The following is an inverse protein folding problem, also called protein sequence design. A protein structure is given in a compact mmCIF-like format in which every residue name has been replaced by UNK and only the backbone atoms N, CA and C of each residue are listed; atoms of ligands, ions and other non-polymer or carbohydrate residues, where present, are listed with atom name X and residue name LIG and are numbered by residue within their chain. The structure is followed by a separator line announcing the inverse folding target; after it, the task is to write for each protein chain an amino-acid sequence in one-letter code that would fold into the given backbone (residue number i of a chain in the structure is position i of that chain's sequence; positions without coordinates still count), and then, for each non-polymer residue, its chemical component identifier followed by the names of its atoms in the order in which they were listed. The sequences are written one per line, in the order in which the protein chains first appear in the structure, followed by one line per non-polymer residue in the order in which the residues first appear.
data_IF_185291973373
#
_entry.id   IF_185291973373
#
_cell.length_a   1.000
_cell.length_b   1.000
_cell.length_c   1.000
_cell.angle_alpha   90.00
_cell.angle_beta   90.00
_cell.angle_gamma   90.00
#
_symmetry.space_group_name_H-M   'P 1'
#
loop_
_entity.id
_entity.type
_entity.pdbx_description
1 polymer ?
#
# COMPACT_ATOMS: atom_id res chain seq x y z
N UNK A 1 15.99 -9.51 9.04
CA UNK A 1 15.30 -7.85 9.54
C UNK A 1 14.01 -8.03 10.49
N UNK A 2 13.22 -8.83 10.03
CA UNK A 2 12.08 -8.68 11.68
C UNK A 2 12.57 -8.61 12.49
N UNK A 3 13.16 -9.95 12.90
CA UNK A 3 13.99 -10.49 13.91
C UNK A 3 14.69 -9.59 14.52
N UNK A 4 15.88 -8.91 13.70
CA UNK A 4 16.37 -7.71 14.43
C UNK A 4 15.36 -6.41 15.31
N UNK A 5 14.99 -5.90 14.06
CA UNK A 5 13.27 -4.55 14.72
C UNK A 5 12.71 -5.25 16.33
N UNK A 6 12.54 -7.05 16.08
CA UNK A 6 11.18 -7.24 17.28
C UNK A 6 12.61 -7.52 18.57
N UNK A 7 13.69 -7.63 18.35
CA UNK A 7 14.92 -7.53 19.22
C UNK A 7 14.83 -6.07 20.09
N UNK A 8 14.38 -5.22 19.33
CA UNK A 8 14.99 -3.65 19.74
C UNK A 8 16.09 -3.27 19.83
N UNK A 9 17.30 -3.60 19.00
CA UNK A 9 18.11 -3.25 18.74
C UNK A 9 18.68 -2.63 17.57
N UNK A 10 17.99 -1.22 17.68
CA UNK A 10 19.01 0.03 16.73
C UNK A 10 19.84 -0.18 15.79
N UNK A 11 21.27 -0.75 16.74
CA UNK A 11 22.05 -0.69 15.79
C UNK A 11 22.32 -1.77 14.88
N UNK A 12 22.12 -3.09 15.37
CA UNK A 12 21.35 -4.23 14.51
C UNK A 12 20.64 -4.30 13.58
N UNK A 13 19.42 -3.20 13.60
CA UNK A 13 18.61 -2.92 12.47
C UNK A 13 19.22 -2.27 11.50
N UNK A 14 20.35 -0.88 11.98
CA UNK A 14 20.73 0.34 10.66
C UNK A 14 21.79 -0.47 10.08
N UNK A 15 22.50 -1.88 10.45
CA UNK A 15 23.50 -2.63 10.15
C UNK A 15 23.14 -3.27 9.05
N UNK A 16 22.45 -4.25 9.73
CA UNK A 16 21.21 -5.20 8.61
C UNK A 16 20.85 -4.39 7.19
N UNK A 17 20.25 -2.60 7.56
CA UNK A 17 19.88 -2.34 6.50
C UNK A 17 21.36 -1.96 5.68
N UNK A 18 22.42 -1.09 6.26
CA UNK A 18 23.35 -1.11 5.42
C UNK A 18 23.96 -2.10 4.96
N UNK A 19 23.86 -3.13 5.30
CA UNK A 19 24.46 -4.29 4.57
C UNK A 19 23.79 -4.91 3.55
N UNK A 20 22.85 -4.18 3.06
CA UNK A 20 22.09 -4.57 1.89
C UNK A 20 22.00 -5.76 1.14
N UNK A 21 21.19 -7.10 1.83
CA UNK A 21 20.80 -8.17 1.48
C UNK A 21 19.77 -8.25 0.13
N UNK A 22 20.25 -9.15 -0.48
CA UNK A 22 19.89 -8.77 -2.15
C UNK A 22 17.94 -8.83 -1.95
N UNK A 23 17.60 -8.92 -0.69
CA UNK A 23 16.14 -8.80 -0.33
C UNK A 23 15.36 -7.67 0.05
N UNK A 24 16.60 -6.46 0.30
CA UNK A 24 16.47 -5.52 1.46
C UNK A 24 17.37 -4.54 0.79
N UNK A 25 16.59 -3.26 0.48
CA UNK A 25 17.47 -2.15 0.16
C UNK A 25 16.88 -1.09 1.39
N UNK A 26 17.83 -0.12 1.54
CA UNK A 26 17.15 1.14 2.44
C UNK A 26 17.52 2.32 1.85
N UNK A 27 17.09 3.43 1.36
CA UNK A 27 17.10 4.51 1.02
C UNK A 27 17.24 5.91 2.14
N UNK A 28 18.40 6.13 2.38
CA UNK A 28 18.44 6.96 3.17
C UNK A 28 18.23 8.19 2.90
N UNK A 29 16.81 8.71 3.08
CA UNK A 29 16.26 9.79 2.38
C UNK A 29 15.58 10.81 3.60
N UNK A 30 16.32 11.73 3.87
CA UNK A 30 16.14 12.70 5.12
C UNK A 30 14.55 13.11 5.02
N UNK A 31 13.94 13.56 6.21
CA UNK A 31 12.25 13.70 6.97
C UNK A 31 12.63 14.80 6.85
N UNK A 32 11.23 15.29 5.90
CA UNK A 32 10.29 14.25 5.66
C UNK A 32 10.31 13.69 3.99
N UNK A 33 10.28 12.09 3.83
CA UNK A 33 10.16 11.84 2.47
C UNK A 33 8.83 12.62 1.66
N UNK A 34 9.14 13.09 0.25
CA UNK A 34 8.30 13.84 -0.26
C UNK A 34 8.77 13.06 -1.17
N UNK A 35 7.67 12.48 -1.70
CA UNK A 35 7.85 11.97 -3.26
C UNK A 35 8.13 12.11 -4.41
N UNK A 36 7.24 13.86 -4.68
CA UNK A 36 7.57 14.41 -5.58
C UNK A 36 8.75 15.31 -6.09
N UNK A 37 9.58 15.75 -4.75
CA UNK A 37 11.39 15.96 -4.41
C UNK A 37 11.96 15.02 -4.32
N UNK A 38 12.11 13.90 -3.88
CA UNK A 38 13.25 12.93 -3.74
C UNK A 38 13.70 12.13 -4.76
N UNK A 39 15.18 12.95 -4.89
CA UNK A 39 15.66 11.86 -6.64
C UNK A 39 16.53 10.34 -5.96
N UNK A 40 16.05 9.87 -4.66
CA UNK A 40 16.55 8.23 -4.32
C UNK A 40 15.13 7.59 -4.34
N UNK A 41 14.27 8.09 -5.25
CA UNK A 41 13.01 7.01 -5.75
C UNK A 41 12.61 6.70 -6.87
N UNK A 42 14.17 6.96 -7.80
CA UNK A 42 13.91 6.23 -8.90
C UNK A 42 13.80 4.95 -9.17
N UNK A 43 14.23 4.31 -8.59
CA UNK A 43 14.04 2.94 -9.09
C UNK A 43 12.73 2.11 -8.06
N UNK A 44 11.91 3.48 -6.79
CA UNK A 44 10.73 2.86 -6.48
C UNK A 44 9.94 3.12 -7.35
N UNK A 45 10.07 4.17 -7.92
CA UNK A 45 8.86 4.49 -9.12
C UNK A 45 8.78 3.60 -10.38
N UNK A 46 10.40 2.61 -10.72
CA UNK A 46 10.68 2.50 -11.82
C UNK A 46 9.32 1.03 -11.44
N UNK A 47 9.44 0.48 -10.15
CA UNK A 47 9.26 -0.85 -9.58
C UNK A 47 7.79 -0.62 -9.35
N UNK A 48 6.87 0.14 -8.96
CA UNK A 48 5.61 0.91 -8.49
C UNK A 48 5.06 1.47 -9.97
N UNK A 49 5.18 1.56 -11.42
CA UNK A 49 4.95 1.87 -12.41
C UNK A 49 5.21 0.91 -12.94
N UNK A 50 6.12 -0.59 -13.14
CA UNK A 50 5.94 -1.29 -13.90
C UNK A 50 4.59 -2.73 -13.21
N UNK A 51 4.54 -2.62 -11.81
CA UNK A 51 3.70 -3.22 -11.45
C UNK A 51 1.86 -3.04 -11.63
N UNK A 52 2.06 -1.34 -11.67
CA UNK A 52 0.51 -0.85 -11.90
C UNK A 52 0.48 -0.90 -13.54
N UNK A 53 1.48 -0.61 -14.19
CA UNK A 53 1.38 -1.37 -15.56
C UNK A 53 1.17 -2.45 -15.77
N UNK A 54 1.12 -3.75 -15.16
CA UNK A 54 0.76 -4.88 -15.24
C UNK A 54 -0.89 -5.13 -14.82
N UNK A 55 -0.93 -4.55 -14.04
CA UNK A 55 -2.53 -4.12 -13.32
C UNK A 55 -3.40 -3.53 -14.48
N UNK A 56 -3.09 -2.24 -15.06
CA UNK A 56 -4.13 -2.18 -16.20
C UNK A 56 -3.62 -2.71 -17.35
N UNK A 57 -2.55 -3.13 -17.64
CA UNK A 57 -2.97 -3.87 -18.47
C UNK A 57 -3.79 -5.09 -18.77
N UNK A 58 -3.63 -5.81 -17.70
CA UNK A 58 -4.32 -6.99 -17.24
C UNK A 58 -5.97 -6.55 -17.13
N UNK A 59 -6.52 -6.04 -16.62
CA UNK A 59 -7.37 -4.98 -16.51
C UNK A 59 -8.00 -4.53 -17.93
N UNK A 60 -7.33 -3.98 -18.31
CA UNK A 60 -7.98 -3.71 -19.87
C UNK A 60 -8.16 -4.75 -20.77
N UNK A 61 -7.76 -5.98 -20.39
CA UNK A 61 -7.97 -7.02 -21.10
C UNK A 61 -9.14 -7.77 -20.86
N UNK A 62 -9.74 -7.51 -19.32
CA UNK A 62 -11.00 -8.06 -18.90
C UNK A 62 -10.44 -9.33 -17.57
N UNK A 63 -9.10 -9.46 -17.38
CA UNK A 63 -8.09 -10.43 -16.88
C UNK A 63 -8.09 -10.40 -15.87
N UNK A 64 -9.44 -10.14 -14.71
CA UNK A 64 -9.48 -9.81 -13.24
C UNK A 64 -8.38 -10.96 -12.45
N UNK A 65 -8.17 -11.84 -12.46
CA UNK A 65 -7.15 -12.88 -12.03
C UNK A 65 -5.75 -12.30 -12.28
N UNK A 66 -5.37 -12.17 -12.97
CA UNK A 66 -4.46 -11.25 -13.73
C UNK A 66 -3.84 -9.74 -13.16
N UNK A 67 -5.13 -8.92 -12.87
CA UNK A 67 -5.07 -7.68 -12.33
C UNK A 67 -5.28 -8.10 -10.81
N UNK A 68 -5.56 -8.75 -10.26
CA UNK A 68 -5.57 -9.23 -8.41
C UNK A 68 -4.38 -9.65 -8.56
N UNK A 69 -3.40 -10.63 -9.04
CA UNK A 69 -2.34 -11.12 -9.20
C UNK A 69 -1.21 -9.64 -9.09
N UNK A 70 -1.19 -9.21 -10.15
CA UNK A 70 -0.57 -8.28 -10.01
C UNK A 70 -0.34 -6.94 -9.53
N UNK A 71 -1.97 -7.11 -8.34
CA UNK A 71 -1.86 -6.18 -7.51
C UNK A 71 -1.12 -6.05 -6.32
N UNK A 72 -0.67 -7.70 -6.38
CA UNK A 72 -0.05 -8.18 -5.25
C UNK A 72 1.37 -7.74 -5.17
N UNK A 73 1.59 -7.55 -6.21
CA UNK A 73 3.56 -7.60 -6.36
C UNK A 73 4.18 -6.77 -5.99
N UNK A 74 3.39 -5.11 -6.13
CA UNK A 74 4.26 -4.06 -5.10
C UNK A 74 3.43 -3.18 -4.36
N UNK A 75 3.49 -2.87 -2.94
CA UNK A 75 2.98 -1.96 -1.96
C UNK A 75 3.34 -1.10 -1.60
N UNK A 76 3.08 0.49 -1.38
CA UNK A 76 4.08 1.23 -0.79
C UNK A 76 3.11 1.58 0.85
N UNK A 77 3.80 1.43 2.16
CA UNK A 77 3.27 1.68 2.78
C UNK A 77 3.86 2.74 3.65
N UNK A 78 2.69 3.64 4.40
CA UNK A 78 3.18 4.70 5.35
C UNK A 78 2.98 4.88 6.47
N UNK A 79 3.45 5.44 7.46
CA UNK A 79 3.15 5.60 8.62
C UNK A 79 1.82 6.66 8.91
N UNK A 80 1.84 7.73 8.35
CA UNK A 80 0.82 8.59 8.21
C UNK A 80 -0.16 8.36 7.14
N UNK A 81 -1.37 9.01 7.63
CA UNK A 81 -2.37 9.33 6.22
C UNK A 81 -1.52 10.55 5.39
N UNK A 82 -1.54 11.34 5.94
CA UNK A 82 -1.58 12.94 5.42
C UNK A 82 -0.24 13.27 5.63
N UNK A 83 0.66 14.51 5.07
CA UNK A 83 2.28 15.12 4.87
C UNK A 83 2.32 14.69 3.98
N UNK A 84 3.96 14.96 3.70
CA UNK A 84 4.83 14.42 2.52
C UNK A 84 4.96 12.87 2.71
N UNK A 85 5.04 12.21 3.66
CA UNK A 85 5.33 11.34 3.55
C UNK A 85 4.13 10.29 4.41
N UNK A 86 3.13 10.42 3.91
CA UNK A 86 1.50 10.53 3.99
C UNK A 86 1.51 9.63 3.12
N UNK A 87 0.48 8.53 3.13
CA UNK A 87 -0.20 7.49 2.12
C UNK A 87 -0.99 8.64 1.07
N UNK A 88 -1.68 9.68 1.15
CA UNK A 88 -2.09 10.58 0.33
C UNK A 88 -0.96 11.30 -0.55
N UNK A 89 0.02 11.44 0.06
CA UNK A 89 0.69 12.21 -1.12
C UNK A 89 1.51 11.31 -1.73
N UNK A 90 2.06 10.06 -1.32
CA UNK A 90 2.51 9.17 -2.53
C UNK A 90 1.38 8.70 -3.39
N UNK A 91 0.12 8.29 -2.75
CA UNK A 91 -1.20 7.79 -3.77
C UNK A 91 -1.10 9.14 -5.26
N UNK A 92 -1.28 10.30 -4.40
CA UNK A 92 -1.32 11.51 -5.74
C UNK A 92 0.25 11.30 -6.01
N UNK A 93 1.63 11.17 -6.03
CA UNK A 93 2.25 11.00 -6.58
C UNK A 93 2.30 9.80 -7.60
N UNK A 94 2.15 8.89 -7.27
CA UNK A 94 2.12 7.58 -7.90
C UNK A 94 1.00 7.67 -8.99
N UNK A 95 -0.03 8.29 -8.93
CA UNK A 95 -1.08 8.60 -9.72
C UNK A 95 -0.17 9.80 -10.90
N UNK A 96 0.18 10.43 -10.77
CA UNK A 96 1.48 11.53 -11.51
C UNK A 96 1.70 10.78 -12.26
N UNK A 97 2.77 9.68 -11.72
CA UNK A 97 4.20 8.67 -12.39
C UNK A 97 3.66 8.05 -13.50
N UNK A 98 1.78 7.47 -13.66
CA UNK A 98 1.22 6.96 -14.07
C UNK A 98 0.17 7.76 -15.36
N UNK A 99 0.19 8.60 -15.04
CA UNK A 99 -0.39 9.58 -15.61
C UNK A 99 0.65 9.98 -16.61
N UNK A 100 2.01 10.02 -16.92
CA UNK A 100 3.03 9.90 -17.62
C UNK A 100 3.51 8.88 -18.31
N UNK A 101 3.16 7.64 -17.57
CA UNK A 101 3.91 5.93 -18.20
C UNK A 101 2.49 5.45 -18.78
N UNK A 102 1.29 5.82 -18.54
CA UNK A 102 0.28 5.29 -19.29
C UNK A 102 -0.23 5.98 -19.95
N UNK A 103 -0.48 5.50 -21.62
CA UNK A 103 -1.48 6.73 -22.19
C UNK A 103 -3.30 5.89 -21.46
N UNK A 104 -3.78 7.07 -21.45
CA UNK A 104 -5.11 7.11 -21.36
C UNK A 104 -5.20 6.88 -20.06
N UNK A 105 -4.36 6.66 -19.16
CA UNK A 105 -4.36 6.33 -17.37
C UNK A 105 -5.59 7.36 -16.65
N UNK A 106 -6.22 7.16 -16.03
CA UNK A 106 -7.26 7.25 -15.11
C UNK A 106 -8.27 8.02 -15.81
N UNK A 107 -8.59 8.19 -17.23
CA UNK A 107 -9.41 8.42 -17.93
C UNK A 107 -10.69 7.95 -17.70
N UNK A 108 -11.98 8.63 -17.44
CA UNK A 108 -13.38 7.59 -17.03
C UNK A 108 -14.23 6.99 -18.16
N UNK A 109 -14.30 5.90 -18.25
CA UNK A 109 -15.16 5.04 -19.34
C UNK A 109 -16.11 5.96 -19.34
N UNK A 110 -16.42 5.52 -20.89
CA UNK A 110 -17.43 6.70 -21.54
C UNK A 110 -18.92 6.39 -20.60
N UNK A 111 -20.03 7.05 -20.14
CA UNK A 111 -20.94 6.87 -19.52
C UNK A 111 -21.38 6.73 -17.73
N UNK A 112 -19.75 6.62 -17.43
CA UNK A 112 -19.09 6.07 -16.13
C UNK A 112 -19.31 7.30 -15.84
N UNK A 113 -20.70 7.38 -14.24
CA UNK A 113 -20.73 8.20 -13.41
C UNK A 113 -18.86 8.31 -12.28
N UNK A 114 -19.00 9.82 -11.69
CA UNK A 114 -18.50 9.54 -10.75
C UNK A 114 -17.90 8.42 -9.63
N UNK A 115 -16.96 7.62 -9.04
CA UNK A 115 -17.17 7.33 -8.36
C UNK A 115 -16.66 8.37 -6.86
N UNK A 116 -16.79 7.74 -5.91
CA UNK A 116 -16.78 8.09 -4.60
C UNK A 116 -15.36 9.15 -4.37
N UNK A 117 -15.63 10.74 -3.61
CA UNK A 117 -15.11 11.44 -3.79
C UNK A 117 -14.71 11.82 -5.65
N UNK A 118 -15.76 12.22 -5.85
CA UNK A 118 -15.49 12.73 -7.48
C UNK A 118 -14.65 12.03 -8.32
N UNK A 119 -14.49 10.90 -8.34
CA UNK A 119 -13.32 10.02 -8.80
C UNK A 119 -13.40 9.50 -10.18
N UNK A 120 -13.35 8.94 -11.37
CA UNK A 120 -13.58 8.61 -12.45
C UNK A 120 -13.11 6.96 -12.16
N UNK A 121 -13.73 6.38 -12.81
CA UNK A 121 -14.13 4.81 -12.53
C UNK A 121 -13.27 4.52 -14.12
N UNK A 122 -12.60 3.95 -14.20
CA UNK A 122 -11.36 3.22 -15.06
C UNK A 122 -10.96 1.83 -15.13
N UNK A 123 -10.67 0.95 -16.14
CA UNK A 123 -9.86 -0.18 -15.91
C UNK A 123 -8.54 0.33 -15.70
N UNK A 124 -7.97 -0.75 -14.47
CA UNK A 124 -6.63 -1.03 -13.90
C UNK A 124 -6.56 0.06 -12.88
N UNK A 125 -8.09 0.63 -11.99
CA UNK A 125 -8.44 1.18 -10.66
C UNK A 125 -7.74 0.40 -9.85
N UNK A 126 -6.53 0.12 -8.49
CA UNK A 126 -7.19 -0.48 -7.59
C UNK A 126 -8.01 0.17 -6.58
N UNK A 127 -8.71 -0.36 -6.29
CA UNK A 127 -9.50 -0.38 -4.81
C UNK A 127 -9.28 -1.35 -3.41
N UNK A 128 -9.39 -0.19 -2.41
CA UNK A 128 -9.48 -0.49 -1.34
C UNK A 128 -10.87 -0.50 -0.85
N UNK A 129 -11.62 -1.38 0.02
CA UNK A 129 -13.21 -1.03 0.67
C UNK A 129 -12.20 -0.83 2.43
N UNK A 130 -13.44 0.47 2.63
CA UNK A 130 -12.95 1.46 3.66
C UNK A 130 -14.08 1.00 4.77
N UNK A 131 -14.78 0.89 4.36
CA UNK A 131 -16.58 0.01 4.88
C UNK A 131 -16.90 -1.32 4.62
N UNK A 132 -17.50 -1.89 5.43
CA UNK A 132 -18.10 -3.01 5.01
C UNK A 132 -19.88 -2.80 4.75
N UNK A 133 -19.67 -3.77 3.62
CA UNK A 133 -20.97 -3.65 2.89
C UNK A 133 -21.34 -5.05 2.60
N UNK A 134 -22.51 -5.24 3.68
CA UNK A 134 -22.92 -6.64 3.18
C UNK A 134 -24.29 -6.97 2.18
N UNK A 135 -24.00 -6.08 1.71
CA UNK A 135 -25.32 -6.01 0.36
C UNK A 135 -24.49 -6.52 -0.85
N UNK A 136 -23.31 -6.08 -0.43
CA UNK A 136 -22.52 -6.07 -1.51
C UNK A 136 -21.71 -7.55 -1.17
N UNK A 137 -21.39 -7.66 -0.72
CA UNK A 137 -20.04 -8.84 0.07
C UNK A 137 -18.83 -8.03 0.21
N UNK A 138 -18.96 -6.84 0.50
CA UNK A 138 -17.75 -6.77 0.31
C UNK A 138 -17.36 -6.34 1.84
N UNK A 139 -15.97 -6.48 2.27
CA UNK A 139 -15.58 -5.96 3.75
C UNK A 139 -14.25 -4.78 4.00
N UNK A 140 -14.24 -3.80 4.89
CA UNK A 140 -13.54 -3.22 5.29
C UNK A 140 -11.75 -4.13 5.36
N UNK A 141 -11.01 -3.11 4.45
CA UNK A 141 -9.77 -4.07 4.04
C UNK A 141 -9.87 -4.75 2.64
N UNK A 142 -10.76 -5.23 2.07
CA UNK A 142 -10.85 -5.93 0.65
C UNK A 142 -10.09 -5.23 -0.19
N UNK A 143 -9.42 -5.87 -1.19
CA UNK A 143 -8.37 -5.25 -2.23
C UNK A 143 -9.14 -5.74 -3.08
N UNK A 144 -9.69 -4.83 -4.71
CA UNK A 144 -9.92 -5.22 -5.98
C UNK A 144 -8.99 -4.25 -6.87
N UNK A 145 -9.85 -4.67 -8.14
CA UNK A 145 -9.19 -3.89 -9.48
C UNK A 145 -10.57 -3.68 -10.36
N UNK A 146 -10.85 -2.54 -10.48
CA UNK A 146 -11.82 -2.47 -11.69
C UNK A 146 -11.05 -2.86 -13.04
N UNK A 147 -12.08 -3.62 -14.23
CA UNK A 147 -11.20 -4.07 -15.21
C UNK A 147 -12.85 -4.08 -16.17
N UNK A 148 -12.48 -4.48 -17.35
CA UNK A 148 -13.39 -3.59 -18.63
C UNK A 148 -13.49 -5.52 -19.20
N UNK A 149 -14.92 -5.32 -18.94
CA UNK A 149 -15.48 -6.98 -19.41
C UNK A 149 -15.93 -6.75 -20.76
N UNK A 150 -15.43 -5.81 -21.47
CA UNK A 150 -16.53 -6.04 -22.89
C UNK A 150 -15.23 -5.32 -23.52
N UNK A 151 -13.49 -5.66 -23.58
CA UNK A 151 -12.70 -4.93 -24.54
C UNK A 151 -13.24 -4.67 -25.89
N UNK A 152 -12.95 -3.89 -25.88
CA UNK A 152 -13.18 -3.19 -28.27
C UNK A 152 -14.44 -3.22 -28.19
N UNK A 153 -15.35 -3.05 -27.05
CA UNK A 153 -17.20 -2.63 -27.14
C UNK A 153 -17.49 -1.38 -26.55
N UNK A 154 -18.35 -1.48 -25.80
CA UNK A 154 -18.47 -0.45 -24.73
C UNK A 154 -17.73 0.41 -23.83
N UNK A 155 -16.85 -1.04 -23.34
CA UNK A 155 -16.23 -0.34 -22.20
C UNK A 155 -16.48 -0.97 -21.00
N UNK A 156 -17.13 -2.04 -20.71
CA UNK A 156 -18.34 -2.51 -19.67
C UNK A 156 -17.46 -2.30 -18.19
N UNK A 157 -17.20 -1.98 -17.17
CA UNK A 157 -16.55 -2.11 -16.02
C UNK A 157 -16.87 -2.98 -15.22
N UNK A 158 -16.74 -3.41 -14.18
CA UNK A 158 -16.46 -4.39 -13.25
C UNK A 158 -15.56 -4.16 -12.22
N UNK A 159 -15.92 -3.79 -10.93
CA UNK A 159 -14.96 -4.03 -10.30
C UNK A 159 -15.13 -5.66 -9.28
N UNK A 160 -13.67 -6.05 -10.00
CA UNK A 160 -13.57 -7.74 -8.73
C UNK A 160 -12.55 -7.57 -7.78
N UNK A 161 -12.88 -8.34 -7.01
CA UNK A 161 -12.29 -8.88 -5.63
C UNK A 161 -11.82 -10.08 -5.62
N UNK A 162 -10.54 -10.38 -4.64
CA UNK A 162 -10.54 -11.53 -4.36
C UNK A 162 -11.42 -11.91 -3.52
N UNK A 163 -11.32 -13.58 -3.46
CA UNK A 163 -12.15 -14.35 -2.71
C UNK A 163 -11.55 -15.84 -2.74
N UNK A 164 -11.70 -16.15 -1.99
CA UNK A 164 -11.14 -18.13 -2.19
C UNK A 164 -12.17 -18.96 -2.20
N UNK A 165 -11.37 -19.23 -4.00
CA UNK A 165 -12.53 -19.52 -5.48
C UNK A 165 -13.41 -18.71 -6.01
N UNK A 166 -13.94 -18.12 -5.86
CA UNK A 166 -14.62 -17.56 -7.19
C UNK A 166 -14.70 -15.65 -7.06
N UNK A 167 -13.59 -15.08 -7.95
CA UNK A 167 -13.64 -13.57 -7.72
C UNK A 167 -14.91 -13.16 -7.42
N UNK A 168 -15.49 -12.07 -6.47
CA UNK A 168 -16.19 -11.33 -6.40
C UNK A 168 -16.39 -10.09 -7.13
N UNK A 169 -17.62 -10.14 -8.30
CA UNK A 169 -17.80 -9.06 -9.64
C UNK A 169 -18.51 -8.46 -8.96
N UNK A 170 -18.38 -7.06 -9.10
CA UNK A 170 -19.29 -6.10 -8.64
C UNK A 170 -19.57 -4.29 -9.77
N UNK A 171 -21.21 -4.01 -10.06
CA UNK A 171 -20.95 -2.63 -10.75
C UNK A 171 -19.90 -2.19 -10.08
N UNK A 172 -18.75 -0.81 -9.98
CA UNK A 172 -18.22 0.05 -9.65
C UNK A 172 -19.32 1.31 -8.65
N UNK A 173 -20.15 1.54 -9.60
CA UNK A 173 -21.29 2.60 -9.45
C UNK A 173 -21.86 2.11 -7.96
N UNK A 174 -21.90 0.96 -7.53
CA UNK A 174 -22.40 -0.07 -6.24
C UNK A 174 -21.81 0.55 -5.00
N UNK A 175 -20.24 1.02 -5.33
CA UNK A 175 -19.21 1.10 -4.48
C UNK A 175 -19.17 2.43 -3.55
N UNK A 176 -20.29 2.64 -2.60
CA UNK A 176 -19.56 3.95 -1.72
C UNK A 176 -18.59 4.03 -0.75
N UNK A 177 -17.91 3.16 -0.26
CA UNK A 177 -16.69 3.29 0.18
C UNK A 177 -15.44 2.83 0.22
N UNK A 178 -14.78 3.06 -0.62
CA UNK A 178 -13.50 2.26 -1.79
C UNK A 178 -12.49 4.03 -1.82
N UNK A 179 -12.02 3.61 -1.55
CA UNK A 179 -10.23 4.49 -2.45
C UNK A 179 -9.37 3.37 -2.73
N UNK A 180 -8.55 4.55 -3.83
CA UNK A 180 -7.85 4.23 -4.54
C UNK A 180 -6.20 3.39 -3.75
N UNK A 181 -6.09 2.04 -4.34
CA UNK A 181 -5.68 1.50 -3.29
C UNK A 181 -3.20 1.47 -4.39
N UNK A 182 -2.79 2.51 -4.45
CA UNK A 182 -1.38 3.01 -4.76
C UNK A 182 -0.62 2.87 -3.98
N UNK A 183 -0.85 3.78 -2.58
CA UNK A 183 -0.50 3.91 -1.20
C UNK A 183 -1.42 3.71 -0.03
N UNK A 184 -1.01 2.92 0.97
CA UNK A 184 -1.70 2.60 1.79
C UNK A 184 -1.44 3.05 3.57
N UNK A 185 -1.95 3.24 4.80
CA UNK A 185 -1.26 3.51 5.93
C UNK A 185 -0.80 1.86 6.29
N UNK A 186 0.36 2.21 7.24
CA UNK A 186 0.58 0.59 7.79
C UNK A 186 -0.23 -0.15 8.49
N UNK A 187 -1.23 0.29 9.47
CA UNK A 187 -2.23 -0.31 9.96
C UNK A 187 -3.72 -0.74 8.91
N UNK A 188 -3.71 0.11 7.59
CA UNK A 188 -4.70 -0.98 7.17
C UNK A 188 -3.91 -1.83 5.78
N UNK A 189 -2.82 -2.26 6.16
CA UNK A 189 -2.20 -3.62 5.55
C UNK A 189 -2.07 -4.32 6.63
N UNK A 190 -2.25 -4.51 7.71
CA UNK A 190 -2.25 -5.77 8.81
C UNK A 190 -3.67 -6.87 8.00
N UNK A 191 -2.63 -8.57 8.25
CA UNK A 191 -3.51 -9.29 7.56
C UNK A 191 -3.12 -9.53 5.65
N UNK A 192 -2.40 -8.16 5.28
CA UNK A 192 -2.17 -8.81 4.04
C UNK A 192 -0.55 -9.07 4.19
N UNK A 193 -0.39 -9.38 2.72
CA UNK A 193 1.39 -9.88 1.91
C UNK A 193 1.73 -8.93 0.48
N UNK A 194 2.52 -8.80 0.11
CA UNK A 194 2.98 -8.59 -0.71
C UNK A 194 4.27 -8.94 -1.23
N UNK A 195 4.15 -9.06 -2.63
CA UNK A 195 5.30 -9.96 -3.52
C UNK A 195 6.72 -8.53 -2.74
N UNK A 196 7.01 -7.46 -2.99
CA UNK A 196 7.39 -6.59 -2.61
C UNK A 196 7.10 -5.20 -1.48
N UNK A 197 7.58 -4.63 -0.79
CA UNK A 197 7.10 -3.91 0.07
C UNK A 197 8.18 -2.89 0.10
N UNK A 198 7.73 -1.71 -0.52
CA UNK A 198 8.36 0.01 -0.04
C UNK A 198 7.57 0.67 1.12
N UNK A 199 8.26 0.79 2.28
CA UNK A 199 8.08 1.62 3.47
C UNK A 199 8.47 2.38 3.64
N UNK A 200 7.47 3.76 4.03
CA UNK A 200 8.14 4.96 3.83
C UNK A 200 7.89 5.38 5.70
N UNK A 201 9.30 5.52 6.35
CA UNK A 201 8.86 6.41 7.60
C UNK A 201 8.90 8.07 7.52
N UNK A 202 7.95 8.50 8.53
CA UNK A 202 8.47 9.79 8.95
C UNK A 202 9.48 10.46 9.46
N UNK A 203 9.75 11.59 9.93
CA UNK A 203 10.50 12.16 10.91
C UNK A 203 10.47 11.23 11.96
N UNK A 204 11.79 11.25 12.61
CA UNK A 204 12.04 10.37 14.16
C UNK A 204 11.34 10.97 15.43
N UNK A 205 10.95 12.10 15.20
CA UNK A 205 9.86 12.66 16.14
C UNK A 205 8.77 12.16 16.16
N UNK A 206 7.75 11.16 15.36
CA UNK A 206 6.63 11.48 14.83
C UNK A 206 6.04 10.23 16.27
N UNK A 207 5.19 10.71 16.28
CA UNK A 207 4.56 9.62 18.08
C UNK A 207 3.91 8.46 16.93
N UNK A 208 3.93 8.27 15.70
CA UNK A 208 3.56 6.81 15.06
C UNK A 208 5.14 6.01 15.13
N UNK A 209 5.90 6.20 15.11
CA UNK A 209 7.38 6.04 14.97
C UNK A 209 7.43 5.07 15.50
N UNK A 210 6.93 3.00 16.05
CA UNK A 210 7.16 2.30 17.03
C UNK A 210 8.03 0.99 16.20
N UNK A 211 7.82 0.40 16.98
CA UNK A 211 8.69 -0.65 16.91
C UNK A 211 7.70 -1.68 15.87
N UNK A 212 6.40 -1.82 17.21
CA UNK A 212 5.54 -2.75 16.39
C UNK A 212 4.96 -2.26 15.25
N UNK A 213 5.17 -0.86 14.65
CA UNK A 213 4.99 -0.27 13.44
C UNK A 213 5.78 -0.69 12.31
N UNK A 214 7.16 -0.28 12.61
CA UNK A 214 7.95 -1.00 11.84
C UNK A 214 8.24 -2.54 11.69
N UNK A 215 7.95 -3.16 12.64
CA UNK A 215 7.56 -4.92 12.62
C UNK A 215 6.53 -5.09 11.98
N UNK A 216 5.51 -4.26 12.15
CA UNK A 216 4.51 -4.69 10.83
C UNK A 216 4.63 -4.59 9.53
N UNK A 217 5.03 -3.31 9.75
CA UNK A 217 5.55 -2.42 7.86
C UNK A 217 6.53 -3.63 7.40
N UNK A 218 7.91 -4.37 8.02
CA UNK A 218 8.69 -5.15 7.45
C UNK A 218 7.81 -6.59 7.27
N UNK A 219 7.38 -7.00 7.84
CA UNK A 219 6.66 -8.49 7.62
C UNK A 219 5.49 -8.54 6.78
N UNK A 220 5.38 -7.72 5.99
CA UNK A 220 4.23 -7.33 5.25
C UNK A 220 4.83 -7.59 3.69
N UNK A 221 6.24 -7.48 3.76
CA UNK A 221 7.41 -8.33 2.60
C UNK A 221 7.18 -9.42 2.44
N UNK A 222 6.71 -10.08 0.85
CA UNK A 222 7.12 -11.60 0.84
C UNK A 222 8.43 -12.36 0.66
N UNK A 223 9.00 -10.98 -0.58
CA UNK A 223 10.52 -11.01 -1.13
C UNK A 223 10.90 -10.38 -1.20
N UNK A 224 10.70 -8.75 -1.06
CA UNK A 224 11.81 -7.32 -1.31
C UNK A 224 11.08 -6.83 -0.41
N UNK A 225 11.88 -6.02 0.33
CA UNK A 225 11.88 -5.03 1.24
C UNK A 225 12.37 -4.12 0.97
N UNK A 226 12.01 -2.69 0.58
CA UNK A 226 12.68 -1.40 0.49
C UNK A 226 12.36 -0.29 1.65
N UNK A 227 13.25 0.11 2.63
CA UNK A 227 12.78 1.08 3.43
C UNK A 227 13.48 2.32 2.90
N UNK A 228 12.43 3.52 2.97
CA UNK A 228 12.37 4.91 2.96
C UNK A 228 12.62 5.54 4.33
N UNK A 229 13.93 5.79 4.92
CA UNK A 229 13.68 7.00 6.10
C UNK A 229 15.05 7.07 6.25
N UNK A 230 15.44 8.28 6.76
CA UNK A 230 16.07 8.95 7.42
C UNK A 230 17.08 7.54 8.79
N UNK A 231 18.20 7.81 9.11
CA UNK A 231 18.79 7.00 9.85
C UNK A 231 18.35 7.24 11.24
N UNK A 232 18.09 7.98 11.79
CA UNK A 232 17.55 8.59 12.85
C UNK A 232 16.11 8.56 13.28
N UNK A 233 15.62 8.48 12.01
CA UNK A 233 14.02 7.56 12.22
C UNK A 233 13.86 5.93 12.47
N UNK A 234 14.74 5.25 11.76
CA UNK A 234 14.92 3.78 11.95
C UNK A 234 15.09 3.54 13.34
N UNK A 235 16.43 4.70 14.12
CA UNK A 235 16.46 4.31 14.98
C UNK A 235 15.32 4.31 16.02
N UNK A 236 14.60 5.46 16.04
CA UNK A 236 13.82 5.97 17.02
C UNK A 236 12.43 5.08 16.90
N UNK A 237 12.21 4.26 15.54
CA UNK A 237 10.99 3.46 15.90
C UNK A 237 11.93 2.21 16.89
N UNK A 238 12.55 1.77 16.40
CA UNK A 238 13.02 0.46 16.68
C UNK A 238 13.15 0.83 18.83
N UNK A 239 13.86 2.02 19.00
CA UNK A 239 14.19 2.37 20.23
C UNK A 239 12.56 2.39 21.29
N UNK A 240 11.80 2.95 20.54
CA UNK A 240 10.38 3.34 20.83
C UNK A 240 9.03 2.05 21.16
N UNK A 241 9.11 1.12 22.12
CA UNK A 241 8.01 0.02 22.03
C UNK A 241 6.87 1.25 22.37
N UNK A 242 5.37 0.24 21.75
CA UNK A 242 3.82 0.96 22.31
C UNK A 242 3.85 0.71 23.72
N UNK A 243 3.35 1.98 24.54
CA UNK A 243 3.35 2.01 25.78
C UNK A 243 1.48 0.73 26.16
N UNK A 244 2.18 -0.62 26.47
CA UNK A 244 0.73 -0.73 26.44
C UNK A 244 0.54 -0.68 27.43
N UNK A 245 -0.46 0.26 28.11
CA UNK A 245 -1.35 -0.05 29.50
C UNK A 245 -2.61 -0.43 29.25
N UNK A 246 -1.78 -2.00 29.67
CA UNK A 246 -2.72 -3.11 29.94
C UNK A 246 -2.57 -3.62 31.46
N UNK A 247 -3.63 -3.27 32.09
CA UNK A 247 -3.43 -3.72 33.66
C UNK A 247 -3.99 -5.24 33.39
N UNK A 248 -3.78 -5.55 32.74
CA UNK A 248 -4.36 -7.09 32.31
C UNK A 248 -3.23 -8.34 33.43
N UNK A 249 -1.68 -7.83 33.33
CA UNK A 249 -0.97 -8.23 34.05
C UNK A 249 -1.47 -8.20 35.53
N UNK A 250 -2.06 -7.20 36.21
CA UNK A 250 -2.94 -6.84 37.64
C UNK A 250 -4.48 -7.54 37.43
N UNK A 251 -4.95 -7.95 35.94
CA UNK A 251 -5.87 -8.24 36.48
C UNK A 251 -6.08 -10.37 36.86
N UNK A 252 -4.83 -10.69 36.41
CA UNK A 252 -4.48 -12.12 36.20
C UNK A 252 -3.87 -12.65 37.57
N UNK A 253 -3.48 -11.24 38.57
CA UNK A 253 -2.24 -11.79 39.34
C UNK A 253 -3.25 -11.32 41.14
N UNK A 254 -4.38 -11.90 41.39
CA UNK A 254 -4.99 -11.52 42.98
C UNK A 254 -4.55 -12.99 43.22
N UNK A 255 -3.83 -13.00 44.65
CA UNK A 255 -3.81 -13.99 45.41
C UNK A 255 -4.75 -14.64 46.19
#
# INVERSE_FOLDING_TARGET
MAEAVDAGDPGAVVDALRSSPADVRWLDAPAPVDPARSPLLVDVRRAVVEAATSVVAAARRGDGPAALDALRSVQVLCAHRRGPSGAGAWRAEIERWLRTAISGFGVAAPGSQPGYHSRAWYAGRPLLVTANDYGLGVFNGDTGVVIDTDPGGSGRLRAVFDRRGEPLSVRPARLASVESLYAMTIHKAQGSQFGAVVVVLPEAGSPLLTRELLYTAVTRAEHHLTVVAAEDAVRAAVARPIARASGLPEALWKP
#
